data_IF_093232204066
#
_entry.id   IF_093232204066
#
_cell.length_a   1.000
_cell.length_b   1.000
_cell.length_c   1.000
_cell.angle_alpha   90.00
_cell.angle_beta   90.00
_cell.angle_gamma   90.00
#
_symmetry.space_group_name_H-M   'P 1'
#
loop_
_entity.id
_entity.type
_entity.pdbx_description
1 polymer ?
#
# COMPACT_ATOMS: atom_id res chain seq x y z
N UNK A 1 -8.44 0.47 -14.95
CA UNK A 1 -9.25 0.94 -14.85
C UNK A 1 -9.69 1.35 -13.82
N UNK A 2 -9.69 2.72 -13.28
CA UNK A 2 -10.37 3.87 -12.80
C UNK A 2 -11.61 3.24 -12.03
N UNK A 3 -12.25 2.92 -10.69
CA UNK A 3 -13.68 2.81 -10.08
C UNK A 3 -13.81 4.05 -9.50
N UNK A 4 -14.86 4.49 -9.85
CA UNK A 4 -15.66 5.96 -9.24
C UNK A 4 -17.31 4.94 -8.69
N UNK A 5 -17.58 5.39 -7.34
CA UNK A 5 -19.32 5.40 -6.62
C UNK A 5 -19.25 3.69 -7.46
N UNK A 6 -18.86 2.45 -7.45
CA UNK A 6 -19.14 0.73 -7.73
C UNK A 6 -18.76 1.02 -9.68
N UNK A 7 -18.94 2.33 -10.59
CA UNK A 7 -18.58 2.33 -11.85
C UNK A 7 -17.53 2.51 -12.57
N UNK A 8 -16.85 1.83 -13.43
CA UNK A 8 -15.66 1.70 -14.02
C UNK A 8 -15.81 3.46 -15.41
N UNK A 9 -14.51 3.85 -14.61
CA UNK A 9 -14.58 5.52 -14.86
C UNK A 9 -14.52 5.50 -17.13
N UNK A 10 -14.77 6.47 -17.86
CA UNK A 10 -14.87 6.16 -18.75
C UNK A 10 -15.16 4.54 -19.69
N UNK A 11 -15.72 3.71 -18.65
CA UNK A 11 -15.77 2.34 -19.74
C UNK A 11 -17.29 2.84 -21.06
N UNK A 12 -17.07 2.66 -22.01
CA UNK A 12 -17.91 2.76 -23.30
C UNK A 12 -18.64 1.15 -23.23
N UNK A 13 -19.86 0.81 -22.94
CA UNK A 13 -21.17 0.42 -22.90
C UNK A 13 -21.18 -0.60 -24.16
N UNK A 14 -20.51 0.08 -25.43
CA UNK A 14 -20.49 -0.53 -26.71
C UNK A 14 -19.24 -1.33 -26.79
N UNK A 15 -18.14 -1.43 -25.64
CA UNK A 15 -16.94 -2.11 -25.67
C UNK A 15 -16.75 -2.32 -23.76
N UNK A 16 -17.97 -4.07 -23.64
CA UNK A 16 -17.85 -4.12 -22.50
C UNK A 16 -16.64 -4.69 -22.12
N UNK A 17 -16.74 -4.69 -20.69
CA UNK A 17 -15.12 -5.38 -20.07
C UNK A 17 -15.68 -6.09 -19.74
N UNK A 18 -14.98 -7.65 -19.73
CA UNK A 18 -14.92 -9.08 -19.14
C UNK A 18 -13.61 -9.42 -18.67
N UNK A 19 -13.59 -9.65 -17.70
CA UNK A 19 -12.47 -10.32 -16.52
C UNK A 19 -12.40 -11.49 -16.67
N UNK A 20 -11.44 -12.55 -16.40
CA UNK A 20 -11.39 -13.64 -15.93
C UNK A 20 -10.35 -14.63 -16.28
N UNK A 21 -10.45 -15.98 -15.68
CA UNK A 21 -9.34 -16.41 -15.31
C UNK A 21 -9.16 -18.13 -16.85
N UNK A 22 -9.53 -17.49 -17.24
CA UNK A 22 -9.20 -18.42 -18.70
C UNK A 22 -8.47 -17.13 -20.00
N UNK A 23 -7.99 -18.26 -20.91
CA UNK A 23 -7.86 -17.12 -22.03
C UNK A 23 -9.14 -16.72 -22.94
N UNK A 24 -9.21 -15.60 -23.60
CA UNK A 24 -10.51 -15.43 -23.66
C UNK A 24 -10.71 -15.78 -25.61
N UNK A 25 -9.68 -15.80 -25.97
CA UNK A 25 -9.54 -16.38 -27.64
C UNK A 25 -8.28 -17.24 -27.20
N UNK A 26 -8.01 -17.96 -28.57
CA UNK A 26 -6.83 -18.76 -29.14
C UNK A 26 -5.55 -17.77 -29.18
N UNK A 27 -5.92 -16.72 -29.59
CA UNK A 27 -5.16 -15.59 -30.56
C UNK A 27 -5.02 -14.67 -29.55
N UNK A 28 -5.61 -14.66 -28.43
CA UNK A 28 -5.50 -13.27 -27.24
C UNK A 28 -4.19 -13.09 -27.30
N UNK A 29 -3.60 -11.62 -27.28
CA UNK A 29 -1.82 -11.35 -27.06
C UNK A 29 -1.71 -11.95 -25.45
N UNK A 30 -0.65 -12.45 -25.05
CA UNK A 30 -0.15 -12.29 -23.62
C UNK A 30 1.51 -11.92 -23.72
N UNK A 31 1.87 -12.18 -22.69
CA UNK A 31 3.24 -11.69 -22.01
C UNK A 31 4.32 -13.12 -22.53
N UNK A 32 2.87 -14.32 -23.06
CA UNK A 32 4.08 -15.70 -23.13
C UNK A 32 4.40 -15.16 -25.14
N UNK A 33 3.52 -14.99 -25.56
CA UNK A 33 3.12 -15.18 -26.99
C UNK A 33 3.77 -13.83 -27.75
N UNK A 34 3.82 -12.87 -27.12
CA UNK A 34 4.42 -11.42 -27.58
C UNK A 34 4.96 -10.47 -26.43
N UNK A 35 6.38 -11.71 -26.06
CA UNK A 35 7.21 -11.28 -24.88
C UNK A 35 8.36 -10.17 -25.58
N UNK A 36 8.72 -10.29 -26.99
CA UNK A 36 9.47 -8.99 -27.29
C UNK A 36 9.10 -7.81 -27.41
N UNK A 37 7.66 -7.63 -27.16
CA UNK A 37 6.52 -6.54 -27.72
C UNK A 37 6.97 -5.67 -26.26
N UNK A 38 6.82 -6.47 -24.89
CA UNK A 38 6.90 -5.83 -23.44
C UNK A 38 7.99 -4.69 -23.36
N UNK A 39 7.68 -3.80 -22.58
CA UNK A 39 8.19 -2.54 -22.41
C UNK A 39 8.91 -2.91 -21.09
N UNK A 40 8.46 -3.90 -19.93
CA UNK A 40 8.96 -4.90 -18.61
C UNK A 40 8.70 -5.80 -18.83
N UNK A 41 9.90 -6.41 -18.76
CA UNK A 41 9.14 -7.97 -18.68
C UNK A 41 9.20 -8.96 -17.47
N UNK A 42 8.78 -9.97 -17.47
CA UNK A 42 8.11 -11.13 -16.65
C UNK A 42 9.38 -11.92 -16.32
N UNK A 43 9.25 -12.06 -15.11
CA UNK A 43 10.08 -13.27 -14.00
C UNK A 43 9.54 -14.73 -14.51
N UNK A 44 8.57 -14.24 -12.67
CA UNK A 44 7.44 -15.20 -12.46
C UNK A 44 6.15 -15.03 -12.56
N UNK A 45 5.06 -16.00 -13.27
CA UNK A 45 3.89 -15.23 -13.56
C UNK A 45 3.58 -14.06 -14.57
N UNK A 46 2.73 -12.62 -14.26
CA UNK A 46 2.54 -11.95 -14.92
C UNK A 46 2.77 -11.77 -16.61
N UNK A 47 2.13 -12.94 -17.35
CA UNK A 47 2.37 -12.96 -18.36
C UNK A 47 0.95 -13.50 -19.17
N UNK A 48 -0.23 -12.92 -18.45
CA UNK A 48 -1.05 -13.10 -19.40
C UNK A 48 -1.61 -11.90 -20.39
N UNK A 49 -2.88 -11.25 -20.16
CA UNK A 49 -3.07 -10.52 -21.14
C UNK A 49 -2.09 -9.25 -21.10
N UNK A 50 -1.66 -8.61 -22.14
CA UNK A 50 -0.49 -7.23 -22.22
C UNK A 50 -1.57 -6.31 -21.99
N UNK A 51 -1.03 -5.60 -21.47
CA UNK A 51 -1.83 -3.88 -20.70
C UNK A 51 -0.45 -2.89 -21.01
N UNK A 52 -0.79 -1.88 -21.74
CA UNK A 52 0.88 -0.62 -22.05
C UNK A 52 2.15 -1.28 -22.29
N UNK A 53 1.91 -2.30 -22.91
CA UNK A 53 3.48 -3.56 -23.41
C UNK A 53 3.73 -3.83 -21.95
N UNK A 54 3.14 -4.31 -20.81
CA UNK A 54 3.58 -5.14 -19.60
C UNK A 54 2.23 -6.29 -19.42
N UNK A 55 3.04 -7.73 -19.09
CA UNK A 55 1.86 -8.58 -18.88
C UNK A 55 1.41 -8.92 -17.76
N UNK A 56 0.03 -9.15 -17.66
CA UNK A 56 -0.84 -8.92 -16.50
C UNK A 56 -1.01 -10.70 -15.72
N UNK A 57 -1.06 -10.10 -14.54
CA UNK A 57 -2.25 -11.97 -14.32
C UNK A 57 -3.48 -11.74 -14.45
N UNK A 58 -3.89 -12.73 -15.32
CA UNK A 58 -5.50 -13.12 -15.49
C UNK A 58 -5.84 -12.29 -16.62
N UNK A 59 -7.00 -12.96 -17.54
CA UNK A 59 -7.53 -12.27 -18.49
C UNK A 59 -8.57 -11.18 -18.33
N UNK A 60 -8.49 -10.50 -19.20
CA UNK A 60 -9.47 -9.31 -19.68
C UNK A 60 -9.70 -9.11 -20.86
N UNK A 61 -10.53 -8.51 -21.65
CA UNK A 61 -10.48 -7.48 -22.84
C UNK A 61 -12.21 -6.78 -22.96
N UNK A 62 -12.32 -5.43 -23.64
CA UNK A 62 -13.11 -4.26 -23.97
C UNK A 62 -12.00 -3.42 -23.20
N UNK A 63 -13.05 -2.50 -22.37
CA UNK A 63 -13.06 -1.55 -21.52
C UNK A 63 -12.08 -0.34 -22.53
N UNK A 64 -11.53 -0.31 -23.35
CA UNK A 64 -10.40 0.38 -23.68
C UNK A 64 -9.85 1.46 -23.49
N UNK A 65 -11.08 2.42 -23.31
CA UNK A 65 -11.80 3.62 -23.44
C UNK A 65 -11.11 3.93 -21.54
N UNK A 66 -11.35 2.90 -20.92
CA UNK A 66 -11.33 2.95 -19.18
C UNK A 66 -9.71 2.32 -19.02
N UNK A 67 -9.41 2.06 -19.92
CA UNK A 67 -7.61 1.57 -19.73
C UNK A 67 -7.09 2.46 -18.63
N UNK A 68 -5.98 2.43 -17.75
CA UNK A 68 -5.80 3.61 -17.32
C UNK A 68 -3.79 3.42 -18.20
N UNK A 69 -2.85 4.47 -17.92
CA UNK A 69 -1.58 4.09 -18.26
C UNK A 69 -0.91 3.79 -16.69
N UNK A 70 -0.19 3.45 -16.79
CA UNK A 70 0.39 2.78 -15.42
C UNK A 70 1.24 4.01 -14.71
N UNK A 71 1.78 4.95 -15.45
CA UNK A 71 2.85 6.02 -15.11
C UNK A 71 1.79 7.31 -14.59
N UNK A 72 0.75 7.09 -14.55
CA UNK A 72 -0.52 8.27 -14.54
C UNK A 72 -1.12 7.93 -13.20
N UNK A 73 -0.93 6.48 -12.81
CA UNK A 73 -1.61 6.15 -11.79
C UNK A 73 -1.90 6.92 -10.06
N UNK A 74 0.02 6.82 -9.46
CA UNK A 74 0.27 7.75 -8.81
C UNK A 74 -0.72 9.18 -8.90
N UNK A 75 -0.38 9.92 -9.95
CA UNK A 75 -0.71 11.11 -9.83
C UNK A 75 -2.57 11.01 -9.99
N UNK A 76 -2.90 10.75 -10.62
CA UNK A 76 -4.44 10.31 -10.49
C UNK A 76 -5.04 10.18 -8.98
N UNK A 77 -4.30 9.21 -8.65
CA UNK A 77 -5.05 8.80 -7.06
C UNK A 77 -4.69 10.20 -5.64
N UNK A 78 -3.57 10.65 -6.53
CA UNK A 78 -3.40 12.02 -5.23
C UNK A 78 -4.09 13.23 -5.83
N UNK A 79 -4.15 13.61 -6.82
CA UNK A 79 -5.11 14.46 -7.81
C UNK A 79 -6.49 14.08 -7.33
N UNK A 80 -7.17 13.12 -7.29
CA UNK A 80 -8.55 12.25 -6.76
C UNK A 80 -8.67 12.79 -5.15
N UNK A 81 -7.24 12.42 -4.28
CA UNK A 81 -7.36 12.53 -2.64
C UNK A 81 -7.11 14.11 -2.37
N UNK A 82 -6.62 14.81 -3.29
CA UNK A 82 -6.54 16.22 -2.61
C UNK A 82 -8.10 17.40 -3.22
N UNK A 83 -8.93 16.58 -4.72
CA UNK A 83 -10.15 17.25 -4.93
C UNK A 83 -10.79 16.52 -3.82
N UNK A 84 -11.21 15.47 -3.08
CA UNK A 84 -12.09 14.98 -2.31
C UNK A 84 -12.05 15.93 -1.11
N UNK A 85 -10.53 16.35 -0.46
CA UNK A 85 -10.28 16.74 0.42
C UNK A 85 -10.83 18.14 0.40
N UNK A 86 -10.95 18.94 -0.64
CA UNK A 86 -10.95 20.69 -0.81
C UNK A 86 -13.06 20.64 -0.63
N UNK A 87 -13.42 19.33 -1.43
CA UNK A 87 -14.73 18.86 -2.03
C UNK A 87 -15.32 18.82 0.01
N UNK A 88 -14.45 18.49 1.15
CA UNK A 88 -14.78 18.16 2.12
C UNK A 88 -14.70 18.56 3.84
N UNK A 89 -13.90 19.85 2.81
CA UNK A 89 -12.98 20.68 3.73
C UNK A 89 -13.45 21.25 5.06
N UNK A 90 -15.17 21.51 4.72
CA UNK A 90 -15.95 22.07 6.06
C UNK A 90 -16.17 21.20 6.57
N UNK A 91 -16.46 19.77 6.87
CA UNK A 91 -16.72 18.69 7.73
C UNK A 91 -15.86 17.75 8.39
N UNK A 92 -15.88 17.21 9.49
CA UNK A 92 -14.95 16.29 9.69
C UNK A 92 -14.74 15.20 8.59
N UNK A 93 -13.44 14.32 8.18
CA UNK A 93 -13.25 13.82 7.39
C UNK A 93 -12.41 12.36 7.27
N UNK A 94 -12.76 11.35 7.02
CA UNK A 94 -11.93 10.41 6.85
C UNK A 94 -11.48 10.16 5.56
N UNK A 95 -10.02 9.97 5.43
CA UNK A 95 -9.79 9.42 3.69
C UNK A 95 -8.12 8.48 4.03
N UNK A 96 -9.47 6.89 3.03
CA UNK A 96 -7.94 6.39 3.60
C UNK A 96 -7.84 6.50 1.91
N UNK A 97 -5.97 6.78 2.04
CA UNK A 97 -5.37 6.98 0.60
C UNK A 97 -4.45 5.37 0.84
N UNK A 98 -4.75 4.39 -0.49
CA UNK A 98 -4.06 3.56 -0.75
C UNK A 98 -2.95 3.64 -1.83
N UNK A 99 -1.70 3.87 -1.90
CA UNK A 99 -1.04 4.38 -2.63
C UNK A 99 -0.88 2.60 -3.08
N UNK A 100 -0.37 2.62 -4.85
CA UNK A 100 -0.39 1.82 -5.74
C UNK A 100 1.16 1.35 -5.37
N UNK A 101 2.34 2.60 -5.21
CA UNK A 101 3.72 2.76 -4.79
C UNK A 101 4.02 1.82 -3.56
N UNK A 102 4.61 1.08 -3.34
CA UNK A 102 6.10 0.72 -4.65
C UNK A 102 5.43 -0.79 -5.08
N UNK A 103 4.48 -1.22 -4.77
CA UNK A 103 3.74 -2.89 -5.68
C UNK A 103 4.09 -2.45 -7.41
N UNK A 104 4.61 -3.72 -7.84
CA UNK A 104 4.63 -3.87 -8.93
C UNK A 104 3.37 -3.86 -9.63
N UNK A 105 3.38 -4.03 -11.27
CA UNK A 105 4.53 -3.36 -11.93
C UNK A 105 4.82 -2.12 -11.58
N UNK A 106 6.10 -1.24 -11.14
CA UNK A 106 6.73 -0.48 -10.58
C UNK A 106 6.96 0.51 -11.93
N UNK A 107 5.90 1.64 -12.35
CA UNK A 107 6.61 2.10 -13.20
C UNK A 107 5.64 3.92 -12.96
N UNK A 108 6.85 4.32 -12.28
CA UNK A 108 6.68 5.61 -11.66
C UNK A 108 6.47 6.34 -12.91
N UNK A 109 5.49 7.46 -12.79
CA UNK A 109 5.61 8.51 -14.06
C UNK A 109 7.07 9.18 -14.50
N UNK A 110 7.10 9.45 -15.59
CA UNK A 110 8.71 9.65 -16.24
C UNK A 110 9.29 10.64 -15.96
N UNK A 111 8.83 11.48 -14.83
CA UNK A 111 9.41 12.54 -14.25
C UNK A 111 10.20 12.07 -12.86
N UNK A 112 10.07 10.91 -12.52
CA UNK A 112 11.10 9.96 -11.57
C UNK A 112 12.03 9.30 -11.81
N UNK A 113 11.65 9.17 -13.31
CA UNK A 113 12.19 7.83 -13.73
C UNK A 113 13.87 7.55 -13.82
N UNK A 114 14.75 6.88 -13.33
CA UNK A 114 16.04 7.24 -13.53
C UNK A 114 16.28 8.06 -12.54
N UNK A 115 16.14 8.65 -11.44
CA UNK A 115 16.54 9.97 -10.61
C UNK A 115 16.58 9.35 -8.88
N UNK A 116 16.11 8.02 -8.74
CA UNK A 116 17.05 7.17 -7.32
C UNK A 116 18.26 6.88 -7.68
N UNK A 117 18.67 6.26 -8.65
CA UNK A 117 19.83 5.34 -8.68
C UNK A 117 19.52 4.11 -8.56
N UNK A 118 18.72 3.86 -7.97
CA UNK A 118 17.76 2.18 -7.76
C UNK A 118 16.43 1.33 -8.56
N UNK A 119 16.97 1.76 -9.73
CA UNK A 119 15.62 1.26 -11.00
C UNK A 119 14.24 2.19 -10.66
N UNK A 120 13.67 1.16 -11.16
CA UNK A 120 11.66 1.80 -10.82
C UNK A 120 11.46 1.51 -9.48
N UNK A 121 12.27 0.79 -8.75
CA UNK A 121 11.51 0.80 -7.30
C UNK A 121 11.91 2.01 -6.51
N UNK A 122 13.37 2.71 -6.49
CA UNK A 122 13.33 3.34 -6.25
C UNK A 122 12.89 4.93 -6.79
N UNK A 123 12.17 4.46 -7.70
CA UNK A 123 12.05 6.06 -8.18
C UNK A 123 10.56 5.62 -7.83
N UNK A 124 9.77 4.94 -7.43
CA UNK A 124 8.71 4.97 -7.08
C UNK A 124 8.53 4.81 -5.44
N UNK A 125 9.39 4.92 -4.73
CA UNK A 125 9.82 5.20 -3.34
C UNK A 125 9.22 7.02 -3.63
N UNK A 126 10.41 7.58 -3.82
CA UNK A 126 10.51 8.96 -4.76
C UNK A 126 9.24 9.46 -4.94
N UNK A 127 8.24 8.67 -5.82
CA UNK A 127 7.11 9.26 -6.06
C UNK A 127 6.14 9.09 -4.90
N UNK A 128 6.59 8.26 -4.27
CA UNK A 128 5.23 8.01 -3.22
C UNK A 128 5.66 8.89 -2.04
N UNK A 129 6.40 9.76 -1.79
CA UNK A 129 7.34 10.68 -0.83
C UNK A 129 6.74 11.97 -1.40
N UNK A 130 6.80 12.13 -2.85
CA UNK A 130 6.34 13.20 -3.34
C UNK A 130 4.71 13.68 -3.21
N UNK A 131 4.24 12.55 -3.55
CA UNK A 131 2.88 11.72 -3.44
C UNK A 131 2.00 12.53 -2.02
N UNK A 132 2.77 11.96 -0.98
CA UNK A 132 2.43 12.26 0.52
C UNK A 132 2.76 13.78 0.44
N UNK A 133 4.03 14.10 0.02
CA UNK A 133 4.24 15.60 0.81
C UNK A 133 3.15 16.78 -0.26
N UNK A 134 2.28 16.34 -1.40
CA UNK A 134 1.23 16.95 -2.00
C UNK A 134 0.34 16.87 -1.17
N UNK A 135 -0.52 15.71 -0.69
CA UNK A 135 -1.02 15.37 0.15
C UNK A 135 -1.34 16.43 1.44
N UNK A 136 0.01 16.74 2.43
CA UNK A 136 0.46 17.62 3.10
C UNK A 136 0.44 18.93 2.73
N UNK A 137 0.89 19.44 1.40
CA UNK A 137 0.55 20.79 1.11
C UNK A 137 -1.02 21.02 0.83
N UNK A 138 -1.83 20.03 0.24
CA UNK A 138 -3.53 20.74 0.28
C UNK A 138 -3.70 20.79 1.86
N UNK A 139 -3.21 20.10 2.56
CA UNK A 139 -4.19 19.97 4.11
C UNK A 139 -3.47 21.64 4.60
N UNK A 140 -2.24 22.16 4.73
CA UNK A 140 -1.40 23.17 4.61
C UNK A 140 -2.10 24.28 4.14
N UNK A 141 -2.14 24.10 3.28
CA UNK A 141 -3.08 25.51 2.18
C UNK A 141 -4.41 25.82 2.57
N UNK A 142 -4.77 24.87 3.08
CA UNK A 142 -6.38 24.81 3.03
C UNK A 142 -7.05 24.79 5.05
N UNK A 143 -5.59 25.45 5.59
CA UNK A 143 -5.80 25.55 7.12
C UNK A 143 -6.09 24.36 7.75
N UNK A 144 -6.04 22.78 7.35
CA UNK A 144 -6.34 21.80 7.99
C UNK A 144 -5.60 21.18 8.91
N UNK A 145 -4.34 21.00 8.37
CA UNK A 145 -2.96 20.58 8.87
C UNK A 145 -2.86 20.25 10.95
N UNK A 146 -3.37 20.85 10.91
CA UNK A 146 -3.54 21.23 12.62
C UNK A 146 -4.80 20.49 13.19
N UNK A 147 -5.82 19.78 12.77
CA UNK A 147 -6.97 19.50 12.79
C UNK A 147 -7.22 17.89 12.03
N UNK A 148 -5.93 17.82 11.48
CA UNK A 148 -5.98 16.41 11.15
C UNK A 148 -5.17 15.15 11.78
N UNK A 149 -5.40 14.15 11.82
CA UNK A 149 -4.20 13.09 12.26
C UNK A 149 -3.97 12.00 10.99
N UNK A 150 -2.50 12.30 11.05
CA UNK A 150 -2.25 11.60 9.71
C UNK A 150 -1.61 10.16 10.25
N UNK A 151 -2.24 9.42 9.53
CA UNK A 151 -1.30 7.38 10.22
C UNK A 151 -1.01 7.22 9.18
N UNK A 152 0.62 7.00 8.43
CA UNK A 152 1.53 6.52 7.59
C UNK A 152 2.19 5.25 7.99
N UNK A 153 1.15 3.92 6.66
CA UNK A 153 2.13 2.88 7.44
C UNK A 153 1.79 2.27 6.01
N UNK A 154 2.66 0.94 5.81
CA UNK A 154 2.55 -0.58 5.01
C UNK A 154 1.81 -1.17 5.41
N UNK A 155 1.37 -2.02 4.12
CA UNK A 155 0.24 -3.05 4.35
C UNK A 155 1.25 -4.52 5.14
N UNK A 156 2.71 -4.30 4.18
CA UNK A 156 3.10 -5.36 4.73
C UNK A 156 4.58 -4.89 4.43
N UNK A 157 5.75 -6.01 4.79
CA UNK A 157 7.12 -5.90 4.49
C UNK A 157 7.70 -6.11 3.01
N UNK A 158 8.67 -5.78 2.86
CA UNK A 158 9.31 -5.30 1.68
C UNK A 158 9.55 -6.54 0.49
N UNK A 159 9.53 -6.42 -0.64
CA UNK A 159 9.80 -7.55 -1.63
C UNK A 159 10.70 -6.62 -2.85
N UNK A 160 11.94 -7.17 -3.44
CA UNK A 160 12.90 -6.44 -4.65
C UNK A 160 11.91 -7.49 -6.10
N UNK A 161 12.37 -8.47 -6.06
CA UNK A 161 11.77 -9.24 -7.45
C UNK A 161 10.09 -9.97 -7.05
N UNK A 162 9.19 -9.23 -7.73
CA UNK A 162 7.78 -9.44 -7.25
C UNK A 162 6.85 -10.08 -8.42
N UNK A 163 7.96 -10.69 -9.61
CA UNK A 163 7.47 -11.32 -11.01
C UNK A 163 7.75 -10.04 -12.31
N UNK A 164 8.85 -9.04 -12.20
CA UNK A 164 9.04 -8.50 -13.07
C UNK A 164 10.78 -8.37 -12.88
N UNK A 165 11.14 -8.19 -14.19
CA UNK A 165 12.51 -7.52 -14.95
C UNK A 165 12.22 -6.03 -14.29
N UNK A 166 12.83 -5.92 -13.23
CA UNK A 166 12.71 -4.29 -13.39
C UNK A 166 13.86 -3.85 -12.94
N UNK A 167 15.19 -4.57 -12.74
CA UNK A 167 16.26 -4.20 -12.16
C UNK A 167 16.87 -3.69 -10.37
N UNK A 168 15.43 -4.32 -9.82
CA UNK A 168 15.35 -3.91 -8.00
C UNK A 168 16.41 -4.51 -7.55
N UNK A 169 16.75 -5.79 -7.91
CA UNK A 169 17.91 -7.04 -6.85
C UNK A 169 19.06 -6.23 -7.49
N UNK A 170 19.34 -5.96 -8.61
CA UNK A 170 20.67 -5.43 -9.35
C UNK A 170 21.12 -3.94 -9.17
N UNK A 171 19.72 -3.24 -8.98
CA UNK A 171 20.08 -1.64 -8.56
C UNK A 171 20.21 -1.50 -7.02
N UNK A 172 20.04 -2.61 -6.49
CA UNK A 172 19.77 -1.75 -5.05
C UNK A 172 20.84 -1.35 -3.94
N UNK A 173 21.76 -1.68 -4.84
CA UNK A 173 23.18 -1.21 -3.80
C UNK A 173 23.70 -1.35 -2.70
N UNK A 174 23.57 -0.76 -1.44
CA UNK A 174 23.55 -0.88 0.00
C UNK A 174 22.60 -0.94 0.56
N UNK A 175 21.20 -0.57 -0.18
CA UNK A 175 19.99 -0.21 0.54
C UNK A 175 19.74 -1.90 1.40
N UNK A 176 18.69 -1.65 2.07
CA UNK A 176 18.46 -2.69 3.24
C UNK A 176 16.91 -2.27 2.95
N UNK A 177 15.90 -2.95 2.50
CA UNK A 177 14.28 -2.37 2.34
C UNK A 177 13.64 -3.23 3.51
N UNK A 178 14.31 -4.30 4.33
CA UNK A 178 13.89 -4.74 5.78
C UNK A 178 14.68 -4.27 6.96
N UNK A 179 15.50 -3.22 6.53
CA UNK A 179 16.43 -2.73 7.48
C UNK A 179 17.07 -4.07 7.86
N UNK A 180 17.52 -3.85 9.73
CA UNK A 180 18.11 -4.90 10.27
C UNK A 180 17.48 -6.23 10.31
N UNK A 181 15.81 -6.16 9.72
CA UNK A 181 15.21 -7.64 10.22
C UNK A 181 15.32 -8.74 9.01
N UNK A 182 15.03 -10.02 9.31
CA UNK A 182 14.83 -11.40 8.42
C UNK A 182 13.97 -11.49 7.73
N UNK A 183 13.77 -11.53 6.62
CA UNK A 183 12.40 -11.88 5.57
C UNK A 183 12.34 -10.46 5.20
N UNK A 184 10.37 -10.62 4.13
CA UNK A 184 10.09 -9.49 3.51
C UNK A 184 8.70 -10.42 3.42
N UNK A 185 8.16 -9.75 2.23
CA UNK A 185 6.38 -10.04 2.03
C UNK A 185 6.89 -11.60 1.74
N UNK A 186 5.14 -11.88 2.45
CA UNK A 186 4.94 -13.08 2.50
C UNK A 186 5.76 -13.91 3.44
N UNK A 187 6.11 -13.79 4.48
CA UNK A 187 6.83 -14.31 5.43
C UNK A 187 6.55 -13.89 7.24
N UNK A 188 5.99 -14.65 7.83
CA UNK A 188 6.14 -14.26 9.65
C UNK A 188 6.85 -13.54 10.22
N UNK A 189 8.66 -13.63 9.22
CA UNK A 189 9.51 -12.94 9.76
C UNK A 189 9.14 -11.29 10.09
N UNK A 190 9.76 -11.33 11.45
CA UNK A 190 10.04 -9.39 11.52
C UNK A 190 10.10 -8.80 10.30
N UNK A 191 11.01 -9.13 9.31
CA UNK A 191 10.93 -7.98 7.80
C UNK A 191 9.75 -8.25 6.81
N UNK A 192 8.61 -9.06 7.47
CA UNK A 192 7.69 -9.56 6.52
C UNK A 192 6.35 -8.55 7.20
N UNK A 193 6.17 -8.22 8.58
CA UNK A 193 4.93 -7.87 9.39
C UNK A 193 5.53 -6.39 9.93
N UNK A 194 6.77 -6.16 10.27
CA UNK A 194 7.34 -4.96 10.51
C UNK A 194 7.31 -3.57 9.62
N UNK A 195 6.48 -2.77 9.76
CA UNK A 195 6.89 -1.84 8.39
C UNK A 195 6.46 -0.41 9.45
N UNK A 196 7.28 0.15 8.74
CA UNK A 196 7.02 1.91 8.80
C UNK A 196 6.10 2.05 9.51
N UNK A 197 5.87 3.00 10.46
CA UNK A 197 4.25 3.24 11.03
C UNK A 197 4.19 4.64 11.81
N UNK A 198 4.11 5.69 10.81
CA UNK A 198 4.46 7.47 11.31
C UNK A 198 2.72 7.60 11.63
N UNK A 199 2.49 8.37 12.93
CA UNK A 199 1.49 9.45 13.27
C UNK A 199 2.01 10.65 13.45
N UNK A 200 1.29 11.25 12.80
CA UNK A 200 1.66 12.87 12.73
C UNK A 200 0.15 13.85 13.12
N UNK A 201 0.20 14.82 14.23
CA UNK A 201 -0.96 15.57 14.24
C UNK A 201 -0.43 17.00 14.89
N UNK A 202 -0.20 17.93 14.02
CA UNK A 202 0.55 19.13 14.33
C UNK A 202 0.04 19.39 15.46
N UNK A 203 0.78 20.54 16.58
CA UNK A 203 0.79 20.61 17.72
C UNK A 203 -0.09 20.44 19.00
N UNK A 204 -0.71 18.45 18.55
CA UNK A 204 -0.98 17.59 19.70
C UNK A 204 0.11 16.48 19.59
N UNK A 205 0.87 16.21 18.90
CA UNK A 205 1.69 15.10 18.77
C UNK A 205 3.41 15.87 18.70
N UNK A 206 3.83 15.55 20.14
CA UNK A 206 5.45 15.82 20.35
C UNK A 206 6.30 15.00 19.53
N UNK A 207 7.11 15.54 18.70
CA UNK A 207 8.20 14.46 17.68
C UNK A 207 8.72 13.77 18.59
N UNK A 208 8.57 12.53 18.56
CA UNK A 208 9.34 11.29 19.51
C UNK A 208 9.65 9.76 18.91
N UNK A 209 10.57 8.82 19.19
CA UNK A 209 10.49 7.96 18.76
C UNK A 209 9.84 7.07 19.88
N UNK A 210 8.86 5.72 19.34
CA UNK A 210 8.15 4.85 20.26
C UNK A 210 9.18 3.43 19.98
N UNK A 211 9.15 2.82 21.31
CA UNK A 211 9.23 1.23 21.09
C UNK A 211 8.17 0.49 21.43
N UNK A 212 6.89 1.55 21.82
CA UNK A 212 5.45 0.49 21.97
C UNK A 212 5.41 -0.36 20.50
N UNK A 213 5.06 -1.76 21.03
CA UNK A 213 4.02 -2.16 19.88
C UNK A 213 2.89 -1.82 19.60
N UNK A 214 2.79 -1.55 18.49
CA UNK A 214 1.24 -1.42 17.46
C UNK A 214 0.74 -1.66 16.37
N UNK A 215 -0.32 -2.26 16.46
CA UNK A 215 -0.99 -2.48 15.35
C UNK A 215 -1.62 -2.16 14.29
N UNK A 216 -2.14 -1.87 13.22
CA UNK A 216 -2.88 -1.82 12.07
C UNK A 216 -4.16 -2.20 12.29
N UNK A 217 -4.21 -3.01 12.89
CA UNK A 217 -5.52 -3.79 13.17
C UNK A 217 -6.26 -2.98 14.74
N UNK A 218 -5.39 -2.13 15.57
CA UNK A 218 -5.72 -1.14 15.99
C UNK A 218 -6.74 -0.17 16.10
N UNK A 219 -6.00 0.68 14.68
CA UNK A 219 -6.80 1.66 14.30
C UNK A 219 -8.16 2.04 13.97
N UNK A 220 -8.76 0.78 13.94
CA UNK A 220 -10.63 0.49 14.29
C UNK A 220 -11.34 1.18 15.79
N UNK A 221 -10.67 0.59 16.37
CA UNK A 221 -11.46 0.48 18.03
C UNK A 221 -10.25 2.13 18.77
N UNK A 222 -9.10 2.50 18.18
CA UNK A 222 -8.40 3.56 18.23
C UNK A 222 -9.21 5.47 18.00
N UNK A 223 -9.93 4.75 16.57
CA UNK A 223 -10.48 5.91 15.63
C UNK A 223 -11.79 5.82 16.42
N UNK A 224 -12.55 4.54 16.45
CA UNK A 224 -13.84 4.57 16.79
C UNK A 224 -13.50 5.77 19.05
N UNK A 225 -12.75 5.58 19.61
CA UNK A 225 -12.19 6.13 20.84
C UNK A 225 -12.30 7.75 20.58
N UNK A 226 -11.47 7.88 19.71
CA UNK A 226 -10.98 9.40 19.01
C UNK A 226 -12.51 10.12 18.71
N UNK A 227 -13.30 9.54 17.93
CA UNK A 227 -14.45 10.02 17.34
C UNK A 227 -15.79 9.88 17.92
N UNK A 228 -15.58 9.17 19.36
CA UNK A 228 -16.58 9.29 20.40
C UNK A 228 -17.73 8.13 19.64
N UNK A 229 -17.40 7.42 18.96
CA UNK A 229 -18.11 5.96 17.88
C UNK A 229 -18.33 4.95 18.76
N UNK A 230 -19.55 4.36 19.16
CA UNK A 230 -19.50 3.04 19.83
C UNK A 230 -19.53 1.82 18.96
N UNK A 231 -18.75 1.18 19.07
CA UNK A 231 -18.21 -0.04 18.13
C UNK A 231 -19.62 -1.37 18.81
N UNK A 232 -19.90 -1.78 17.77
CA UNK A 232 -20.70 -2.95 18.34
C UNK A 232 -19.98 -3.92 19.03
N UNK A 233 -20.73 -5.13 19.97
CA UNK A 233 -20.43 -5.86 20.79
C UNK A 233 -19.48 -6.97 20.24
N UNK A 234 -19.56 -6.93 18.87
CA UNK A 234 -19.82 -8.56 17.68
C UNK A 234 -18.66 -7.87 17.05
N UNK A 235 -18.08 -6.40 16.30
CA UNK A 235 -17.51 -5.85 16.30
C UNK A 235 -16.10 -5.33 16.30
N UNK A 236 -14.98 -5.77 15.59
CA UNK A 236 -13.89 -5.68 16.00
C UNK A 236 -13.07 -6.20 17.44
N UNK A 237 -12.91 -7.15 16.92
CA UNK A 237 -12.92 -8.43 18.10
C UNK A 237 -11.43 -8.35 18.86
N UNK A 238 -10.52 -7.81 17.27
CA UNK A 238 -9.12 -7.91 17.59
C UNK A 238 -8.70 -6.38 17.98
N UNK A 239 -9.00 -5.64 17.38
CA UNK A 239 -8.65 -3.98 17.51
C UNK A 239 -9.44 -3.67 19.06
N UNK A 240 -8.00 -3.01 19.80
CA UNK A 240 -7.55 -2.19 20.57
C UNK A 240 -7.23 -1.00 20.78
N UNK A 241 -7.84 -0.19 21.96
CA UNK A 241 -8.02 0.91 21.62
C UNK A 241 -6.33 1.45 22.18
N UNK A 242 -5.52 1.71 21.32
CA UNK A 242 -4.14 2.04 21.72
C UNK A 242 -3.71 3.63 21.69
N UNK A 243 -5.05 4.34 21.14
CA UNK A 243 -4.89 5.84 20.97
C UNK A 243 -3.93 6.33 21.63
N UNK A 244 -4.05 6.40 23.00
CA UNK A 244 -2.61 7.07 23.47
C UNK A 244 -1.25 6.76 23.28
N UNK A 245 -1.08 5.55 22.73
CA UNK A 245 0.39 5.37 21.95
C UNK A 245 0.34 5.90 20.85
N UNK A 246 -0.68 6.00 19.50
CA UNK A 246 -0.50 6.91 18.45
C UNK A 246 -0.70 8.42 18.74
N UNK A 247 -1.08 9.16 19.86
CA UNK A 247 -0.98 10.27 20.02
C UNK A 247 0.47 10.73 21.08
N UNK A 248 1.12 9.56 21.18
CA UNK A 248 2.44 10.38 21.60
C UNK A 248 2.33 10.06 23.44
N UNK A 249 1.51 9.92 24.05
CA UNK A 249 1.34 10.37 25.39
C UNK A 249 1.67 9.55 26.44
N UNK A 250 2.71 10.84 27.56
CA UNK A 250 3.47 9.65 28.31
C UNK A 250 2.70 8.98 29.00
N UNK A 251 3.74 8.24 29.50
CA UNK A 251 2.63 6.51 30.06
C UNK A 251 1.87 5.55 29.05
N UNK A 252 1.80 6.09 27.78
CA UNK A 252 0.97 5.50 26.40
C UNK A 252 1.53 3.77 26.99
N UNK A 253 0.49 2.83 27.11
CA UNK A 253 0.62 1.77 26.75
C UNK A 253 0.39 1.18 25.19
N UNK A 254 1.56 0.36 24.88
CA UNK A 254 1.72 -0.31 23.90
C UNK A 254 0.69 -1.90 23.71
N UNK A 255 0.24 -2.95 22.70
CA UNK A 255 0.06 -4.15 22.74
C UNK A 255 1.17 -4.59 23.60
N UNK A 256 0.61 -6.08 24.24
CA UNK A 256 1.56 -6.60 24.82
C UNK A 256 1.66 -8.02 24.28
N UNK A 257 1.13 -8.62 22.89
CA UNK A 257 1.47 -9.04 22.13
C UNK A 257 0.98 -9.12 20.53
N UNK A 258 1.65 -9.49 19.44
CA UNK A 258 1.14 -9.08 18.22
C UNK A 258 0.85 -10.93 17.42
N UNK A 259 -0.21 -10.88 16.48
CA UNK A 259 -0.11 -11.88 15.61
C UNK A 259 0.52 -11.68 14.12
N UNK A 260 1.21 -12.74 13.83
CA UNK A 260 1.52 -12.24 12.34
C UNK A 260 0.98 -13.35 11.55
N UNK A 261 0.41 -13.23 10.49
CA UNK A 261 0.15 -14.21 9.65
C UNK A 261 1.01 -14.20 8.26
N UNK A 262 1.82 -15.15 7.68
CA UNK A 262 2.46 -15.33 6.48
C UNK A 262 1.13 -15.54 5.10
N UNK A 263 1.30 -15.53 4.06
CA UNK A 263 0.34 -15.60 2.95
C UNK A 263 -0.79 -16.44 2.88
N UNK A 264 -0.65 -17.17 4.10
CA UNK A 264 -1.44 -18.38 3.83
C UNK A 264 -1.65 -19.88 3.38
N UNK A 265 -0.02 -19.82 2.39
CA UNK A 265 -0.29 -21.64 1.72
C UNK A 265 0.50 -21.85 2.46
N UNK A 266 1.12 -21.62 3.67
CA UNK A 266 1.82 -22.13 4.41
C UNK A 266 0.98 -22.83 6.09
N UNK A 267 -0.15 -21.65 6.05
CA UNK A 267 -0.81 -21.88 7.35
C UNK A 267 -0.23 -21.43 8.27
N UNK A 268 0.75 -20.80 8.11
CA UNK A 268 1.90 -20.88 9.40
C UNK A 268 1.45 -19.05 10.04
N UNK A 269 1.37 -18.82 11.37
CA UNK A 269 1.42 -18.09 12.05
C UNK A 269 2.36 -17.60 13.40
N UNK A 270 2.55 -16.43 13.67
CA UNK A 270 3.97 -16.13 14.95
C UNK A 270 2.73 -15.43 16.14
N UNK A 271 3.51 -15.27 17.06
CA UNK A 271 3.18 -14.91 18.41
C UNK A 271 4.44 -14.35 19.03
N UNK A 272 4.50 -12.84 18.57
CA UNK A 272 5.24 -11.43 18.87
C UNK A 272 4.73 -11.52 20.86
N UNK A 273 5.77 -11.33 21.86
CA UNK A 273 5.34 -10.93 23.52
C UNK A 273 5.92 -10.00 23.28
N UNK A 274 5.70 -9.00 23.92
CA UNK A 274 6.27 -7.85 24.27
C UNK A 274 7.15 -7.70 25.04
N UNK A 275 7.58 -8.39 26.30
CA UNK A 275 8.58 -8.56 27.24
C UNK A 275 9.09 -9.99 26.51
N UNK A 276 10.44 -9.38 25.79
CA UNK A 276 11.79 -10.02 25.33
C UNK A 276 11.77 -10.65 23.77
N UNK A 277 11.55 -9.85 22.85
CA UNK A 277 11.53 -10.32 21.85
C UNK A 277 11.38 -11.69 21.23
N UNK A 278 10.84 -12.52 21.66
CA UNK A 278 10.66 -13.84 21.98
C UNK A 278 9.06 -13.85 20.88
N UNK A 279 9.81 -14.43 19.52
CA UNK A 279 8.50 -15.28 18.59
C UNK A 279 8.60 -16.78 18.62
N UNK A 280 7.14 -16.98 19.10
CA UNK A 280 6.71 -18.06 18.93
C UNK A 280 6.12 -18.43 17.50
N UNK A 281 6.79 -19.05 16.67
CA UNK A 281 5.78 -19.95 15.48
C UNK A 281 4.99 -21.07 15.61
N UNK A 282 3.60 -20.88 14.83
CA UNK A 282 2.71 -21.84 15.20
C UNK A 282 2.26 -22.20 14.07
N UNK A 283 2.49 -23.00 13.34
CA UNK A 283 2.42 -23.97 12.20
C UNK A 283 0.35 -24.67 12.92
N UNK A 284 -0.21 -24.48 12.16
CA UNK A 284 -1.56 -25.16 12.45
C UNK A 284 -1.59 -26.61 11.51
#
# INVERSE_FOLDING_TARGET
>A
MYVENHRVKNLDLNDPLWVGNKKPSKDHPTGITHRNTLRMNWNDGHNNTIHNGIGRIGFYTGGNAARFRDEDLADEWKTEANNWIEKNKDKPFFLFFSSHDIHVPRMPHERFQGNSGMSYRGDAIEQLDWNVGEIIKTLERLDLIDNTLIVFCSDNGPVLDDGYDDFANESLGDHKPAGPFSGGKYTVREGGTRTPFITFWKGKIKPNISDLMVSTIDLMASFAALTGVELPQNGALDSFNILDALLGKPNAIGREYIVSQDNGKRELMALELGIGNFSVMIQK
#
